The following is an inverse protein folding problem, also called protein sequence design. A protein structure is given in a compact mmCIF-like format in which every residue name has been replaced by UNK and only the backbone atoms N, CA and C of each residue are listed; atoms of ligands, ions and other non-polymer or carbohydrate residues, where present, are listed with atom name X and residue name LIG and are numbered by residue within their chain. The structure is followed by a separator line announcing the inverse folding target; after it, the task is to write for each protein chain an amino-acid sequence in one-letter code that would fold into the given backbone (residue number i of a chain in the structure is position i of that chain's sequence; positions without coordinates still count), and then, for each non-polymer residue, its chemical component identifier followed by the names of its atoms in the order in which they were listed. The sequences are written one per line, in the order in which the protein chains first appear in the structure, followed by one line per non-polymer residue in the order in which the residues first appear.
data_IF_073137537548
#
_entry.id   IF_073137537548
#
_cell.length_a   1.000
_cell.length_b   1.000
_cell.length_c   1.000
_cell.angle_alpha   90.00
_cell.angle_beta   90.00
_cell.angle_gamma   90.00
#
_symmetry.space_group_name_H-M   'P 1'
#
loop_
_entity.id
_entity.type
_entity.pdbx_description
1 polymer ?
#
# COMPACT_ATOMS: atom_id res chain seq x y z
N UNK A 1 43.67 -3.31 23.55
CA UNK A 1 42.57 -2.33 23.64
C UNK A 1 41.18 -2.47 24.05
N UNK A 2 40.96 -2.60 25.02
CA UNK A 2 39.54 -3.27 25.50
C UNK A 2 38.45 -2.19 25.37
N UNK A 3 37.52 -2.21 24.52
CA UNK A 3 36.43 -1.82 23.99
C UNK A 3 35.62 -1.26 25.18
N UNK A 4 35.27 -0.16 25.73
CA UNK A 4 34.70 0.23 26.47
C UNK A 4 33.20 -0.53 26.87
N UNK A 5 33.04 -0.88 27.80
CA UNK A 5 31.62 -1.45 28.13
C UNK A 5 30.67 -0.73 27.55
N UNK A 6 29.75 -1.52 26.71
CA UNK A 6 28.52 -0.86 26.49
C UNK A 6 27.49 -0.15 27.58
N UNK A 7 27.74 1.27 27.73
CA UNK A 7 27.62 2.09 28.49
C UNK A 7 25.62 1.74 28.83
N UNK A 8 24.97 1.40 29.85
CA UNK A 8 24.01 1.36 30.24
C UNK A 8 23.10 2.77 29.81
N UNK A 9 21.85 3.11 29.11
CA UNK A 9 21.18 3.97 29.22
C UNK A 9 21.15 4.62 30.55
N UNK A 10 21.25 5.86 30.98
CA UNK A 10 20.66 6.92 31.85
C UNK A 10 19.17 6.63 31.86
N UNK A 11 18.69 7.07 33.09
CA UNK A 11 17.34 7.03 33.18
C UNK A 11 17.27 8.51 31.92
N UNK A 12 17.78 9.57 32.17
CA UNK A 12 17.06 10.41 31.30
C UNK A 12 17.49 10.08 29.90
N UNK A 13 18.36 9.17 29.20
CA UNK A 13 17.96 8.34 27.78
C UNK A 13 16.72 7.81 28.03
N UNK A 14 16.21 6.58 28.82
CA UNK A 14 15.50 5.52 28.88
C UNK A 14 13.91 6.54 28.73
N UNK A 15 13.82 7.82 29.47
CA UNK A 15 13.28 8.94 29.08
C UNK A 15 12.37 9.46 27.71
N UNK A 16 13.80 9.90 27.47
CA UNK A 16 14.03 10.18 25.82
C UNK A 16 13.41 9.23 24.91
N UNK A 17 13.87 8.42 25.10
CA UNK A 17 13.25 7.20 24.01
C UNK A 17 11.97 6.69 24.17
N UNK A 18 11.49 6.59 25.67
CA UNK A 18 9.96 6.33 25.70
C UNK A 18 9.67 7.74 24.99
N UNK A 19 9.66 8.93 25.59
CA UNK A 19 8.79 10.01 24.64
C UNK A 19 9.01 10.00 23.38
N UNK A 20 10.47 9.07 22.37
CA UNK A 20 10.14 9.77 21.34
C UNK A 20 9.34 8.52 20.67
N UNK A 21 9.22 7.00 20.95
CA UNK A 21 8.77 6.09 20.91
C UNK A 21 6.91 6.28 21.32
N UNK A 22 6.64 7.13 21.82
CA UNK A 22 5.27 7.60 22.30
C UNK A 22 4.79 8.46 21.24
N UNK A 23 5.33 9.51 20.92
CA UNK A 23 5.81 9.96 19.41
C UNK A 23 5.26 9.24 18.63
N UNK A 24 6.40 8.59 18.03
CA UNK A 24 6.03 7.84 17.11
C UNK A 24 4.67 6.73 16.65
N UNK A 25 4.30 6.96 17.98
CA UNK A 25 2.96 5.80 18.35
C UNK A 25 2.19 6.64 18.22
N UNK A 26 1.72 7.88 18.34
CA UNK A 26 0.99 8.77 17.89
C UNK A 26 0.53 9.73 16.94
N UNK A 27 1.88 9.71 16.25
CA UNK A 27 2.05 10.08 14.76
C UNK A 27 1.33 8.83 13.71
N UNK A 28 2.11 7.73 14.33
CA UNK A 28 1.38 6.62 13.98
C UNK A 28 -0.50 6.23 13.52
N UNK A 29 -0.99 6.48 14.84
CA UNK A 29 -1.97 6.70 15.19
C UNK A 29 -2.70 7.51 14.51
N UNK A 30 -2.16 8.83 13.94
CA UNK A 30 -2.76 9.74 13.99
C UNK A 30 -2.78 9.61 12.23
N UNK A 31 -1.32 9.32 11.57
CA UNK A 31 -1.15 8.79 10.23
C UNK A 31 -3.09 7.70 9.79
N UNK A 32 -2.99 6.68 10.83
CA UNK A 32 -3.82 5.79 10.32
C UNK A 32 -4.77 6.19 10.53
N UNK A 33 -5.27 7.19 11.45
CA UNK A 33 -6.63 8.02 11.15
C UNK A 33 -7.05 8.71 10.12
N UNK A 34 -5.84 9.91 9.36
CA UNK A 34 -5.66 10.49 8.65
C UNK A 34 -6.24 9.34 7.14
N UNK A 35 -6.00 8.60 7.55
CA UNK A 35 -5.54 7.58 6.15
C UNK A 35 -7.48 7.41 5.91
N UNK A 36 -7.48 6.68 7.71
CA UNK A 36 -9.12 6.35 6.99
C UNK A 36 -10.06 7.32 6.44
N UNK A 37 -10.00 8.66 6.52
CA UNK A 37 -10.69 9.56 6.00
C UNK A 37 -10.62 9.80 4.63
N UNK A 38 -9.74 9.59 4.31
CA UNK A 38 -9.61 9.66 2.50
C UNK A 38 -10.11 8.95 2.08
N UNK A 39 -10.98 9.17 0.77
CA UNK A 39 -11.37 7.69 -0.04
C UNK A 39 -10.37 7.09 -0.88
N UNK A 40 -9.75 6.64 -0.42
CA UNK A 40 -8.23 6.07 -0.91
C UNK A 40 -7.84 4.49 -0.49
N UNK A 41 -7.47 3.68 -1.25
CA UNK A 41 -7.47 2.44 -0.78
C UNK A 41 -5.61 2.40 -0.74
N UNK A 42 -4.57 2.03 0.66
CA UNK A 42 -3.62 1.76 0.57
C UNK A 42 -3.48 0.58 0.43
N UNK A 43 -2.00 0.25 0.18
CA UNK A 43 -1.69 -1.24 -0.01
C UNK A 43 -0.16 -1.23 0.00
N UNK A 44 0.26 -2.60 0.57
CA UNK A 44 1.81 -2.77 0.62
C UNK A 44 1.69 -4.39 -0.05
N UNK A 45 2.59 -4.38 -1.05
CA UNK A 45 3.26 -6.23 -1.66
C UNK A 45 4.48 -6.22 -1.52
N UNK A 46 4.51 -7.79 -1.30
CA UNK A 46 5.78 -8.23 -1.43
C UNK A 46 6.75 -8.06 -2.36
N UNK A 47 7.60 -7.67 -2.56
CA UNK A 47 8.88 -7.52 -3.71
C UNK A 47 8.92 -8.80 -4.54
N UNK A 48 9.06 -10.06 -4.24
CA UNK A 48 9.29 -10.80 -5.05
C UNK A 48 8.02 -11.93 -5.53
N UNK A 49 6.89 -11.70 -4.70
CA UNK A 49 5.75 -12.51 -4.96
C UNK A 49 4.88 -11.76 -5.18
N UNK A 50 4.95 -10.29 -5.38
CA UNK A 50 3.96 -9.40 -5.33
C UNK A 50 3.01 -9.26 -4.85
N UNK A 51 3.03 -10.06 -4.01
CA UNK A 51 1.21 -10.69 -2.92
C UNK A 51 1.58 -9.28 -2.10
N UNK A 52 -0.17 -8.89 -2.27
CA UNK A 52 -0.67 -7.96 -1.31
C UNK A 52 -0.36 -8.43 0.27
N UNK A 53 0.22 -7.73 1.01
CA UNK A 53 0.33 -8.24 2.85
C UNK A 53 -0.94 -7.22 3.61
N UNK A 54 -0.62 -6.23 2.84
CA UNK A 54 -1.75 -4.85 3.90
C UNK A 54 -2.78 -4.06 2.68
N UNK A 55 -3.68 -3.79 3.29
CA UNK A 55 -4.70 -3.06 2.77
C UNK A 55 -5.68 -2.41 3.84
N UNK A 56 -5.65 -1.05 3.29
CA UNK A 56 -6.61 -0.28 3.91
C UNK A 56 -8.03 -0.67 3.87
N UNK A 57 -9.12 -0.56 4.84
CA UNK A 57 -10.34 -0.70 5.00
C UNK A 57 -11.26 -0.16 3.77
N UNK A 58 -10.89 0.90 3.16
CA UNK A 58 -11.45 1.63 2.32
C UNK A 58 -11.70 0.52 1.11
N UNK A 59 -10.91 -0.31 0.94
CA UNK A 59 -11.18 -1.50 -0.23
C UNK A 59 -12.21 -2.08 -0.16
N UNK A 60 -13.32 -2.18 0.93
CA UNK A 60 -14.77 -2.71 1.35
C UNK A 60 -15.57 -1.78 0.37
N UNK A 61 -15.37 -0.14 1.13
CA UNK A 61 -16.40 0.47 0.27
C UNK A 61 -16.00 0.77 -1.26
N UNK A 62 -15.21 0.59 -1.62
CA UNK A 62 -14.72 0.88 -3.35
C UNK A 62 -15.13 -0.01 -3.89
N UNK A 63 -14.85 -1.18 -3.63
CA UNK A 63 -14.60 -3.03 -4.24
C UNK A 63 -15.80 -3.97 -3.75
N UNK A 64 -15.88 -3.71 -2.73
CA UNK A 64 -16.77 -4.37 -1.99
C UNK A 64 -16.53 -5.95 -1.61
N UNK A 65 -14.91 -5.96 -1.29
CA UNK A 65 -14.02 -6.79 -0.72
C UNK A 65 -13.69 -6.10 0.69
N UNK A 66 -14.26 -7.31 1.57
CA UNK A 66 -13.29 -7.14 3.19
C UNK A 66 -11.70 -7.26 2.80
N UNK A 67 -10.96 -6.21 3.60
CA UNK A 67 -9.52 -6.81 3.60
C UNK A 67 -9.25 -7.98 4.00
N UNK A 68 -9.62 -8.46 4.86
CA UNK A 68 -9.66 -10.54 4.66
C UNK A 68 -9.77 -10.67 3.44
N UNK A 69 -11.03 -11.09 2.55
CA UNK A 69 -11.19 -11.34 1.47
C UNK A 69 -10.08 -10.85 0.50
N UNK A 70 -9.95 -9.81 0.07
CA UNK A 70 -8.80 -9.47 -0.67
C UNK A 70 -7.37 -9.93 -0.31
N UNK A 71 -6.92 -10.20 0.91
CA UNK A 71 -5.68 -10.93 1.20
C UNK A 71 -5.58 -12.02 1.41
N UNK A 72 -6.93 -12.65 1.57
CA UNK A 72 -7.09 -14.80 1.51
C UNK A 72 -7.46 -14.98 0.16
N UNK A 73 -7.47 -14.12 -0.98
CA UNK A 73 -7.26 -14.88 -2.45
C UNK A 73 -6.16 -14.62 -2.77
N UNK A 74 -5.67 -15.85 -4.21
CA UNK A 74 -5.03 -15.69 -5.00
C UNK A 74 -5.07 -14.37 -5.78
N UNK A 75 -4.12 -13.67 -6.32
CA UNK A 75 -3.99 -12.52 -7.62
C UNK A 75 -5.72 -11.99 -7.18
N UNK A 76 -6.13 -11.83 -6.41
CA UNK A 76 -8.00 -10.44 -6.05
C UNK A 76 -7.75 -9.68 -7.24
N UNK A 77 -6.37 -8.89 -7.36
CA UNK A 77 -6.26 -7.29 -8.00
C UNK A 77 -6.04 -8.00 -9.51
N UNK A 78 -5.78 -9.10 -9.26
CA UNK A 78 -5.34 -9.50 -10.80
C UNK A 78 -6.95 -9.68 -11.60
N UNK A 79 -7.74 -10.48 -10.85
CA UNK A 79 -8.98 -11.34 -11.20
C UNK A 79 -10.05 -10.16 -11.28
N UNK A 80 -9.85 -8.91 -10.43
CA UNK A 80 -10.97 -8.20 -10.80
C UNK A 80 -10.50 -6.93 -11.93
N UNK A 81 -9.62 -6.60 -12.56
CA UNK A 81 -9.13 -5.89 -13.82
C UNK A 81 -9.94 -6.24 -14.96
N UNK A 82 -10.69 -5.02 -15.48
CA UNK A 82 -11.38 -5.22 -16.77
C UNK A 82 -10.29 -6.35 -17.79
N UNK A 83 -11.42 -7.34 -18.56
CA UNK A 83 -10.40 -8.00 -19.27
C UNK A 83 -10.17 -7.09 -20.33
N UNK A 84 -10.79 -5.84 -20.95
CA UNK A 84 -9.82 -5.31 -21.75
C UNK A 84 -8.77 -4.50 -20.94
N UNK A 85 -8.32 -4.09 -20.14
CA UNK A 85 -7.40 -3.77 -19.38
C UNK A 85 -6.17 -4.66 -18.61
N UNK A 86 -6.48 -5.68 -18.61
CA UNK A 86 -5.73 -6.94 -18.05
C UNK A 86 -4.36 -6.95 -18.26
N UNK A 87 -4.34 -7.41 -19.82
CA UNK A 87 -3.14 -7.36 -20.30
C UNK A 87 -2.29 -6.22 -19.74
N UNK A 88 -2.73 -5.40 -20.57
CA UNK A 88 -1.76 -3.80 -20.50
C UNK A 88 -1.35 -3.58 -19.15
N UNK A 89 -1.92 -3.78 -17.68
CA UNK A 89 -1.97 -3.23 -16.93
C UNK A 89 -1.13 -4.08 -15.90
N UNK A 90 -1.20 -5.74 -16.75
CA UNK A 90 -0.44 -6.74 -16.17
C UNK A 90 0.69 -6.40 -16.58
N UNK A 91 1.26 -6.23 -17.36
CA UNK A 91 2.45 -6.25 -18.20
C UNK A 91 3.12 -5.02 -17.86
N UNK A 92 2.49 -3.65 -17.60
CA UNK A 92 3.08 -2.34 -17.07
C UNK A 92 3.73 -2.65 -15.54
N UNK A 93 2.62 -3.16 -14.89
CA UNK A 93 3.09 -3.68 -13.36
C UNK A 93 3.94 -4.36 -13.27
N UNK A 94 4.42 -5.85 -14.07
CA UNK A 94 5.39 -6.70 -14.00
C UNK A 94 6.82 -5.79 -14.36
N UNK A 95 7.06 -4.99 -15.43
CA UNK A 95 8.01 -4.28 -15.90
C UNK A 95 8.47 -3.17 -15.07
N UNK A 96 7.43 -2.47 -14.50
CA UNK A 96 8.07 -1.41 -13.00
C UNK A 96 8.36 -2.53 -12.11
N UNK A 97 8.19 -3.70 -11.61
CA UNK A 97 8.83 -4.38 -11.03
C UNK A 97 10.39 -4.95 -10.91
N UNK A 98 10.24 -5.52 -12.36
CA UNK A 98 11.25 -5.79 -12.35
C UNK A 98 12.74 -4.68 -13.01
N UNK A 99 12.20 -3.58 -12.78
CA UNK A 99 13.19 -1.94 -13.41
C UNK A 99 13.11 -1.26 -12.18
N UNK A 100 12.43 -1.97 -11.18
CA UNK A 100 12.59 -1.18 -9.78
C UNK A 100 12.21 0.57 -9.34
N UNK A 101 11.41 0.32 -10.62
CA UNK A 101 10.59 1.93 -10.91
C UNK A 101 9.24 2.08 -10.72
N UNK A 102 8.78 3.30 -9.92
CA UNK A 102 7.59 3.66 -9.65
C UNK A 102 6.46 3.70 -10.76
N UNK A 103 5.60 2.77 -10.39
CA UNK A 103 4.64 2.82 -11.29
C UNK A 103 3.30 3.96 -11.50
N UNK A 104 2.33 3.95 -12.35
CA UNK A 104 1.47 4.60 -12.56
C UNK A 104 0.43 4.41 -13.49
N UNK A 105 -0.34 4.07 -13.08
CA UNK A 105 -1.42 3.42 -14.25
C UNK A 105 -2.91 3.90 -13.63
N UNK A 106 -3.69 4.03 -15.08
CA UNK A 106 -5.37 4.47 -15.07
C UNK A 106 -6.33 3.19 -15.66
N UNK A 107 -6.86 2.27 -15.20
CA UNK A 107 -7.57 1.22 -15.71
C UNK A 107 -8.73 0.83 -14.51
N UNK A 108 -9.81 -0.08 -14.72
CA UNK A 108 -10.80 -0.33 -15.12
C UNK A 108 -10.63 -1.63 -14.09
N UNK A 109 -11.52 -1.17 -12.93
CA UNK A 109 -11.62 -2.69 -12.24
C UNK A 109 -13.18 -3.05 -12.39
N UNK A 110 -13.61 -4.38 -11.82
CA UNK A 110 -14.95 -4.78 -11.59
C UNK A 110 -15.08 -5.30 -10.32
N UNK A 111 -15.91 -4.18 -9.56
CA UNK A 111 -15.80 -4.42 -7.88
C UNK A 111 -16.82 -5.94 -7.78
N UNK A 112 -17.06 -6.48 -6.77
CA UNK A 112 -17.65 -7.44 -6.22
C UNK A 112 -18.98 -7.63 -6.45
N UNK A 113 -19.52 -6.40 -6.52
CA UNK A 113 -21.11 -6.27 -6.97
C UNK A 113 -21.12 -6.16 -8.46
N UNK A 114 -20.07 -6.07 -9.03
CA UNK A 114 -20.18 -5.57 -10.85
C UNK A 114 -20.68 -4.60 -11.33
N UNK A 115 -20.22 -3.75 -10.63
CA UNK A 115 -19.86 -2.07 -10.61
C UNK A 115 -18.73 -1.90 -11.35
N UNK A 116 -18.55 -1.48 -12.38
CA UNK A 116 -17.05 -0.46 -12.84
C UNK A 116 -16.96 0.45 -12.71
N UNK A 117 -15.59 0.58 -11.62
CA UNK A 117 -14.91 1.34 -11.14
C UNK A 117 -13.42 1.54 -11.93
N UNK A 118 -13.49 2.89 -12.03
CA UNK A 118 -11.97 3.49 -12.73
C UNK A 118 -11.00 3.57 -11.40
N UNK A 119 -9.75 3.22 -11.23
CA UNK A 119 -8.76 3.92 -10.76
C UNK A 119 -7.48 4.32 -11.04
N UNK A 120 -7.08 4.90 -10.68
CA UNK A 120 -5.80 5.68 -10.32
C UNK A 120 -4.81 5.25 -9.15
N UNK A 121 -3.85 4.45 -9.91
CA UNK A 121 -2.99 3.51 -9.15
C UNK A 121 -1.77 4.28 -9.31
N UNK A 122 -0.59 4.33 -7.72
CA UNK A 122 0.28 4.68 -8.05
C UNK A 122 1.18 3.88 -6.76
N UNK A 123 2.68 3.46 -7.49
CA UNK A 123 3.22 2.76 -6.37
C UNK A 123 4.58 2.67 -6.06
N UNK A 124 5.46 3.03 -5.22
CA UNK A 124 6.54 3.93 -5.29
C UNK A 124 7.26 1.93 -4.38
N UNK A 125 8.68 2.00 -4.68
CA UNK A 125 9.32 1.44 -3.78
C UNK A 125 9.70 1.66 -2.33
N UNK A 126 9.75 1.22 -1.31
CA UNK A 126 10.00 1.24 -0.18
C UNK A 126 11.40 1.21 0.16
N UNK A 127 12.36 1.66 0.67
CA UNK A 127 13.67 0.90 1.17
C UNK A 127 14.38 1.17 2.26
N UNK A 128 14.80 0.44 2.55
CA UNK A 128 14.98 0.64 4.09
C UNK A 128 16.47 1.56 4.21
N UNK A 129 16.82 1.70 5.63
CA UNK A 129 18.14 2.77 5.92
C UNK A 129 19.27 2.39 5.18
N UNK A 130 19.66 1.39 4.73
CA UNK A 130 20.68 0.71 3.70
C UNK A 130 20.57 0.86 2.49
N UNK A 131 19.59 1.74 1.80
CA UNK A 131 18.93 1.75 0.38
C UNK A 131 17.99 0.38 -0.15
N UNK A 132 18.62 -0.83 0.37
CA UNK A 132 18.14 -2.22 0.08
C UNK A 132 16.42 -1.80 -0.10
N UNK A 133 15.77 -2.49 -1.26
CA UNK A 133 14.44 -2.72 -1.20
C UNK A 133 13.64 -3.52 -0.47
N UNK A 134 12.77 -3.06 0.40
CA UNK A 134 12.05 -3.70 1.56
C UNK A 134 10.48 -4.22 0.66
N UNK A 135 9.80 -3.52 0.28
CA UNK A 135 8.33 -3.35 -0.42
C UNK A 135 8.08 -2.72 -1.60
N UNK A 136 6.75 -2.92 -2.12
CA UNK A 136 6.00 -2.09 -2.96
C UNK A 136 4.75 -1.35 -1.73
N UNK A 137 4.61 -0.17 -1.53
CA UNK A 137 3.71 1.13 -1.32
C UNK A 137 2.70 1.66 -2.46
N UNK A 138 1.53 1.07 -2.42
CA UNK A 138 0.97 1.79 -3.06
C UNK A 138 -0.74 2.49 -2.65
N UNK A 139 -1.50 3.29 -3.65
CA UNK A 139 -2.56 3.48 -3.36
C UNK A 139 -3.36 3.82 -5.00
N UNK A 140 -4.67 3.23 -4.34
CA UNK A 140 -5.74 3.34 -5.48
C UNK A 140 -6.57 4.43 -4.97
N UNK A 141 -7.18 4.80 -6.08
CA UNK A 141 -8.21 5.92 -5.83
C UNK A 141 -9.15 5.64 -6.56
N UNK A 142 -10.28 5.72 -6.22
CA UNK A 142 -11.79 5.93 -7.40
C UNK A 142 -11.53 6.89 -7.88
N UNK A 143 -11.28 7.09 -9.42
CA UNK A 143 -11.71 8.70 -10.07
C UNK A 143 -12.90 8.27 -11.42
N UNK A 144 -13.76 7.13 -10.86
CA UNK A 144 -14.96 6.92 -11.28
C UNK A 144 -15.94 8.23 -12.29
N UNK A 145 -16.09 9.50 -10.99
CA UNK A 145 -16.61 10.56 -11.14
C UNK A 145 -15.44 11.44 -11.97
N UNK A 146 -14.25 11.37 -12.34
CA UNK A 146 -13.74 12.14 -12.88
C UNK A 146 -14.00 11.75 -14.36
N UNK A 147 -14.00 10.67 -14.24
CA UNK A 147 -14.22 9.85 -15.74
C UNK A 147 -15.50 10.09 -16.56
N UNK A 148 -16.64 10.97 -15.63
CA UNK A 148 -17.70 11.00 -15.99
C UNK A 148 -18.68 10.51 -15.49
N UNK A 149 -18.26 9.28 -14.92
CA UNK A 149 -19.84 8.97 -13.70
C UNK A 149 -19.61 7.71 -15.06
N UNK A 150 -19.55 7.55 -16.28
CA UNK A 150 -19.72 6.66 -17.07
C UNK A 150 -19.06 5.29 -17.31
N UNK A 151 -19.25 4.63 -17.64
CA UNK A 151 -18.44 3.30 -17.55
C UNK A 151 -18.68 2.82 -19.43
#
# INVERSE_FOLDING_TARGET
MDLPPATEPRVEDVDDVQSALSRADEAEAKYRSLIALVPAITYAEALDTRRTFSISPQVEATLGYTPEEWLGGPDRWEGCLHPEDRERVVASCKRANELREPWCEEYRVIAKDGRLVWIHDEAVLVRGSNGQPLCWQGVMVDITAQRGGTS
#
